data_IF_457887921831
#
_entry.id   IF_457887921831
#
_cell.length_a   1.000
_cell.length_b   1.000
_cell.length_c   1.000
_cell.angle_alpha   90.00
_cell.angle_beta   90.00
_cell.angle_gamma   90.00
#
_symmetry.space_group_name_H-M   'P 1'
#
loop_
_entity.id
_entity.type
_entity.pdbx_description
1 polymer ?
#
# COMPACT_ATOMS: atom_id res chain seq x y z
N UNK A 1 18.74 11.19 13.46
CA UNK A 1 17.64 11.36 13.80
C UNK A 1 17.30 10.63 15.21
N UNK A 2 16.32 11.15 16.09
CA UNK A 2 15.51 10.86 17.19
C UNK A 2 14.21 10.11 16.59
N UNK A 3 14.06 8.41 16.62
CA UNK A 3 12.80 7.49 16.55
C UNK A 3 12.02 7.71 16.97
N UNK A 4 10.78 7.89 16.61
CA UNK A 4 9.80 8.41 17.59
C UNK A 4 8.79 7.14 16.91
N UNK A 5 8.26 6.39 18.25
CA UNK A 5 7.49 5.23 18.13
C UNK A 5 5.76 5.65 18.81
N UNK A 6 6.39 6.66 19.35
CA UNK A 6 4.76 6.69 20.30
C UNK A 6 4.32 8.42 20.84
N UNK A 7 3.43 8.83 21.25
CA UNK A 7 2.89 10.28 21.73
C UNK A 7 3.56 10.55 22.68
N UNK A 8 3.99 10.04 23.74
CA UNK A 8 5.36 10.64 24.49
C UNK A 8 6.55 11.11 24.13
N UNK A 9 7.29 10.25 23.04
CA UNK A 9 8.26 10.30 22.43
C UNK A 9 8.24 11.74 21.44
N UNK A 10 7.25 11.74 20.95
CA UNK A 10 6.82 13.23 19.82
C UNK A 10 6.48 14.17 21.15
N UNK A 11 5.88 13.89 21.93
CA UNK A 11 5.94 15.10 23.09
C UNK A 11 7.16 15.68 23.69
N UNK A 12 7.90 14.52 24.27
CA UNK A 12 9.31 15.00 24.10
C UNK A 12 10.30 15.27 23.70
N UNK A 13 10.16 14.93 22.54
CA UNK A 13 10.70 15.81 20.78
C UNK A 13 9.96 17.06 20.81
N UNK A 14 8.81 17.60 20.88
CA UNK A 14 8.19 19.10 20.61
C UNK A 14 8.62 19.75 21.96
N UNK A 15 8.60 19.31 23.36
CA UNK A 15 9.42 20.05 24.38
C UNK A 15 10.79 20.19 24.52
N UNK A 16 11.65 19.50 23.77
CA UNK A 16 13.13 19.75 23.39
C UNK A 16 13.02 20.38 22.58
N UNK A 17 12.42 20.65 21.43
CA UNK A 17 12.82 21.89 20.32
C UNK A 17 12.31 23.14 20.93
N UNK A 18 10.92 23.32 21.81
CA UNK A 18 10.05 24.27 22.37
C UNK A 18 11.31 25.28 23.76
N UNK A 19 11.49 24.24 24.55
CA UNK A 19 12.69 24.84 25.27
C UNK A 19 14.03 25.46 25.05
N UNK A 20 14.53 24.87 23.74
CA UNK A 20 15.56 25.52 22.91
C UNK A 20 15.49 27.14 23.52
N UNK A 21 17.05 27.00 24.57
CA UNK A 21 16.69 28.44 24.78
C UNK A 21 17.48 29.54 23.12
N UNK A 22 17.43 31.02 23.62
CA UNK A 22 18.05 31.50 22.31
C UNK A 22 19.14 31.34 22.44
N UNK A 23 20.13 31.79 21.50
CA UNK A 23 21.28 32.13 21.13
C UNK A 23 22.34 32.12 21.93
N UNK A 24 22.44 32.69 23.27
CA UNK A 24 23.28 32.18 24.42
C UNK A 24 23.55 31.29 24.83
N UNK A 25 22.23 30.17 24.99
CA UNK A 25 22.22 28.83 25.84
C UNK A 25 21.67 27.67 24.58
N UNK A 26 22.10 27.15 23.70
CA UNK A 26 21.12 26.30 22.66
C UNK A 26 20.51 26.12 21.83
N UNK A 27 20.42 26.89 20.93
CA UNK A 27 19.97 26.97 19.61
C UNK A 27 19.91 25.24 18.62
N UNK A 28 21.08 24.37 19.34
CA UNK A 28 21.03 23.65 18.42
C UNK A 28 19.96 22.64 18.66
N UNK A 29 19.57 22.47 19.71
CA UNK A 29 18.06 21.55 19.77
C UNK A 29 16.87 22.10 18.87
N UNK A 30 16.80 23.84 18.44
CA UNK A 30 15.35 23.58 17.35
C UNK A 30 16.69 23.22 15.83
N UNK A 31 17.61 22.28 15.74
CA UNK A 31 18.21 21.71 14.74
C UNK A 31 17.96 20.43 14.65
N UNK A 32 17.34 19.68 15.81
CA UNK A 32 17.29 18.08 16.21
C UNK A 32 16.60 17.85 15.09
N UNK A 33 16.75 16.67 14.93
CA UNK A 33 16.32 15.47 13.35
C UNK A 33 15.65 14.26 14.05
N UNK A 34 14.37 14.06 13.15
CA UNK A 34 13.40 12.79 13.74
C UNK A 34 13.21 12.52 12.65
N UNK A 35 12.81 10.94 13.30
CA UNK A 35 11.46 10.34 12.27
C UNK A 35 10.84 9.58 13.11
N UNK A 36 9.91 8.80 12.43
CA UNK A 36 8.57 8.15 13.04
C UNK A 36 9.47 6.85 12.63
N UNK A 37 8.95 5.96 13.49
CA UNK A 37 8.79 4.27 13.05
C UNK A 37 7.66 3.43 13.38
N UNK A 38 6.27 4.53 13.83
CA UNK A 38 5.22 3.86 13.41
C UNK A 38 3.89 4.99 13.47
N UNK A 39 3.04 4.67 13.06
CA UNK A 39 1.89 5.95 13.16
C UNK A 39 1.87 6.30 14.68
N UNK A 40 1.74 7.49 14.84
CA UNK A 40 1.24 8.03 16.63
C UNK A 40 0.10 8.67 16.41
N UNK A 41 -0.57 8.01 17.61
CA UNK A 41 -2.26 8.83 17.99
C UNK A 41 -2.24 9.44 19.09
N UNK A 42 -2.66 10.63 19.16
CA UNK A 42 -3.25 11.87 19.88
C UNK A 42 -3.95 11.61 20.70
N UNK A 43 -5.21 11.11 21.01
CA UNK A 43 -6.51 10.83 20.93
C UNK A 43 -6.54 11.13 22.49
N UNK A 44 -7.10 12.18 22.46
CA UNK A 44 -7.10 12.51 23.99
C UNK A 44 -6.55 13.61 24.17
N UNK A 45 -5.35 13.90 23.95
CA UNK A 45 -4.17 14.97 24.10
C UNK A 45 -4.34 16.46 23.61
N UNK A 46 -4.49 17.48 23.88
CA UNK A 46 -4.38 18.71 23.37
C UNK A 46 -3.04 19.24 22.80
N UNK A 47 -2.51 18.85 21.61
CA UNK A 47 -1.56 19.58 21.34
C UNK A 47 -0.64 21.26 20.87
N UNK A 48 0.39 21.39 21.74
CA UNK A 48 0.87 22.02 21.71
C UNK A 48 1.57 22.42 20.36
N UNK A 49 2.37 23.31 19.34
CA UNK A 49 2.99 22.83 18.12
C UNK A 49 4.34 22.91 18.26
N UNK A 50 5.49 22.22 17.69
CA UNK A 50 6.80 22.03 17.88
C UNK A 50 7.04 23.64 17.32
N UNK A 51 8.14 24.02 17.86
CA UNK A 51 8.60 25.17 17.67
C UNK A 51 7.56 26.59 17.20
N UNK A 52 7.80 27.06 18.68
CA UNK A 52 6.46 27.72 18.52
C UNK A 52 6.73 29.85 18.33
N UNK A 53 8.12 29.94 18.20
CA UNK A 53 8.73 31.21 17.44
C UNK A 53 8.71 31.61 15.84
N UNK A 54 8.55 32.71 16.39
CA UNK A 54 8.38 33.80 15.07
C UNK A 54 9.62 34.81 15.12
N UNK A 55 9.24 36.18 14.20
CA UNK A 55 9.48 37.36 14.28
C UNK A 55 8.56 37.98 15.21
N UNK A 56 7.35 37.18 15.44
CA UNK A 56 5.95 38.21 16.95
C UNK A 56 6.61 37.74 17.68
N UNK A 57 7.34 36.58 17.98
CA UNK A 57 7.79 36.04 19.22
C UNK A 57 8.94 35.78 19.48
N UNK A 58 9.65 37.32 20.03
CA UNK A 58 11.20 37.32 20.70
C UNK A 58 11.20 36.45 21.80
N UNK A 59 12.51 35.31 21.87
CA UNK A 59 12.84 34.84 22.56
C UNK A 59 12.12 33.00 23.07
N UNK A 60 11.17 32.41 21.74
CA UNK A 60 10.61 31.33 21.28
C UNK A 60 11.27 31.06 20.01
N UNK A 61 11.69 29.82 19.97
CA UNK A 61 12.46 29.08 18.98
C UNK A 61 11.43 28.42 18.02
N UNK A 62 12.27 28.57 16.72
CA UNK A 62 11.63 27.87 15.43
C UNK A 62 12.18 26.92 15.55
N UNK A 63 11.42 25.84 14.82
CA UNK A 63 11.84 24.85 13.85
C UNK A 63 12.88 24.34 12.63
N UNK A 64 13.64 24.19 12.59
CA UNK A 64 15.17 24.35 11.96
C UNK A 64 15.84 23.00 11.48
N UNK A 65 15.20 21.72 11.84
CA UNK A 65 15.41 20.17 11.87
C UNK A 65 14.83 19.43 10.95
N UNK A 66 15.10 18.47 10.53
CA UNK A 66 14.46 17.79 9.59
C UNK A 66 13.57 16.63 10.45
N UNK A 67 12.30 16.65 9.98
CA UNK A 67 11.25 15.77 10.50
C UNK A 67 10.87 14.74 9.16
N UNK A 68 10.86 13.40 9.26
CA UNK A 68 10.52 12.63 8.41
C UNK A 68 9.70 11.89 9.02
N UNK A 69 8.62 11.91 8.40
CA UNK A 69 7.39 10.57 9.03
C UNK A 69 7.41 9.66 8.46
N UNK A 70 8.20 9.50 7.64
CA UNK A 70 8.42 8.01 7.25
C UNK A 70 7.38 7.28 6.43
N UNK A 71 6.49 7.78 5.97
CA UNK A 71 5.27 7.73 5.55
C UNK A 71 4.31 7.30 6.39
N UNK A 72 4.61 7.40 7.62
CA UNK A 72 3.31 7.32 8.92
C UNK A 72 2.56 8.63 8.97
N UNK A 73 1.33 8.62 10.06
CA UNK A 73 1.01 9.17 10.27
C UNK A 73 0.31 9.95 11.66
N UNK A 74 0.47 11.30 11.53
CA UNK A 74 -0.60 11.60 13.04
C UNK A 74 -1.66 11.72 13.31
N UNK A 75 -2.16 10.56 14.29
CA UNK A 75 -3.93 10.95 13.72
C UNK A 75 -4.22 11.23 15.21
N UNK A 76 -5.30 11.98 15.38
CA UNK A 76 -6.36 12.70 16.22
C UNK A 76 -5.41 13.67 17.05
N UNK A 77 -4.54 14.70 16.04
CA UNK A 77 -4.46 15.57 16.25
C UNK A 77 -5.07 16.89 16.63
N UNK A 78 -5.41 17.57 18.21
CA UNK A 78 -6.53 18.17 18.58
C UNK A 78 -5.87 19.63 19.07
N UNK A 79 -5.49 20.63 18.03
CA UNK A 79 -5.57 21.77 18.17
C UNK A 79 -6.50 23.12 18.44
N UNK A 80 -6.86 23.71 19.81
CA UNK A 80 -7.65 24.78 19.80
C UNK A 80 -7.02 25.80 20.65
N UNK A 81 -6.35 26.81 19.74
CA UNK A 81 -5.68 27.93 19.88
C UNK A 81 -5.75 29.19 19.79
N UNK A 82 -5.58 30.39 20.53
CA UNK A 82 -5.23 31.71 20.21
C UNK A 82 -3.63 31.65 19.77
N UNK A 83 -3.01 31.31 19.38
CA UNK A 83 -1.77 31.50 19.34
C UNK A 83 -1.96 32.19 17.60
N UNK A 84 -0.65 32.24 17.10
CA UNK A 84 -0.31 33.04 15.97
C UNK A 84 0.31 32.05 15.02
N UNK A 85 1.12 31.11 15.31
CA UNK A 85 1.04 30.48 14.52
C UNK A 85 1.00 28.42 14.92
N UNK A 86 0.17 28.35 14.38
CA UNK A 86 -0.48 26.77 14.32
C UNK A 86 -0.69 25.99 13.73
N UNK A 87 -0.37 24.82 13.74
CA UNK A 87 -0.44 23.49 13.43
C UNK A 87 0.22 22.29 14.13
N UNK A 88 0.62 21.48 13.73
CA UNK A 88 1.37 20.38 14.32
C UNK A 88 3.10 21.24 14.52
N UNK A 89 3.69 21.65 13.48
CA UNK A 89 4.33 22.69 13.89
C UNK A 89 4.19 23.67 14.12
N UNK A 90 4.25 24.94 14.71
CA UNK A 90 4.14 26.33 14.91
C UNK A 90 4.69 27.27 14.01
N UNK A 91 6.20 27.08 13.68
CA UNK A 91 7.27 28.02 12.89
C UNK A 91 8.70 27.48 12.46
N UNK A 92 8.42 27.27 11.40
CA UNK A 92 9.26 26.30 10.52
C UNK A 92 10.30 27.14 10.13
N UNK A 93 11.33 27.33 10.24
CA UNK A 93 12.72 28.54 9.83
C UNK A 93 14.08 27.53 9.38
N UNK A 94 13.51 27.80 7.54
CA UNK A 94 14.72 26.74 6.83
C UNK A 94 15.09 25.16 7.23
N UNK A 95 14.01 24.35 7.93
CA UNK A 95 13.62 23.42 8.07
C UNK A 95 12.79 22.19 6.91
N UNK A 96 13.40 21.02 7.30
CA UNK A 96 12.77 19.97 6.42
C UNK A 96 11.34 19.51 6.95
N UNK A 97 10.12 19.30 6.68
CA UNK A 97 9.13 18.22 6.83
C UNK A 97 8.45 17.45 5.47
N UNK A 98 8.75 16.14 5.64
CA UNK A 98 8.53 15.17 5.13
C UNK A 98 7.75 13.85 5.33
N UNK A 99 7.30 13.74 4.35
CA UNK A 99 6.96 11.91 4.00
C UNK A 99 5.75 11.94 5.52
N UNK A 100 4.82 12.60 5.28
CA UNK A 100 4.10 12.62 6.87
C UNK A 100 2.48 12.71 6.37
N UNK A 101 1.64 12.48 6.93
CA UNK A 101 0.46 12.20 6.86
C UNK A 101 -0.04 13.00 8.66
N UNK A 102 -1.03 13.97 8.25
CA UNK A 102 -1.74 14.69 9.73
C UNK A 102 -2.79 14.27 9.66
N UNK A 103 -3.78 13.82 10.53
CA UNK A 103 -5.22 13.68 10.55
C UNK A 103 -5.79 14.23 11.84
N UNK A 104 -6.97 14.96 12.26
CA UNK A 104 -7.90 15.54 13.46
C UNK A 104 -8.37 16.79 12.87
N UNK A 105 -8.12 17.68 14.23
CA UNK A 105 -8.77 19.24 14.05
C UNK A 105 -7.85 19.96 14.52
N UNK A 106 -7.30 20.81 13.63
CA UNK A 106 -6.78 22.08 13.94
C UNK A 106 -7.24 23.89 13.65
N UNK A 107 -7.38 24.25 15.14
CA UNK A 107 -7.97 25.27 15.16
C UNK A 107 -6.98 26.75 15.59
N UNK A 108 -6.94 27.65 14.81
CA UNK A 108 -6.31 29.06 15.29
C UNK A 108 -6.51 30.04 15.53
N UNK A 109 -6.05 31.35 15.57
CA UNK A 109 -6.48 32.43 15.37
C UNK A 109 -5.72 33.45 14.35
N UNK A 110 -4.87 33.14 13.69
CA UNK A 110 -4.23 33.89 12.40
C UNK A 110 -3.55 32.58 11.68
N UNK A 111 -2.48 32.78 11.90
CA UNK A 111 -2.16 31.85 10.52
C UNK A 111 -1.85 30.11 11.40
N UNK A 112 -2.29 29.94 10.32
CA UNK A 112 -2.86 28.53 10.83
C UNK A 112 -2.84 27.30 9.28
N UNK A 113 -2.17 26.28 9.74
CA UNK A 113 -1.95 24.94 8.68
C UNK A 113 -1.87 23.63 9.28
N UNK A 114 -2.21 22.80 8.95
CA UNK A 114 -2.28 21.58 9.05
C UNK A 114 -1.22 20.68 9.54
N UNK A 115 -0.29 21.06 8.76
CA UNK A 115 1.36 20.66 9.18
C UNK A 115 1.86 21.91 9.64
N UNK A 116 2.18 23.48 9.24
CA UNK A 116 2.48 24.25 10.35
C UNK A 116 1.89 25.80 9.74
N UNK A 117 2.28 25.92 10.95
CA UNK A 117 1.63 27.32 10.99
C UNK A 117 1.81 28.33 10.17
N UNK A 118 3.37 28.69 10.38
CA UNK A 118 4.12 29.76 9.39
C UNK A 118 5.23 28.34 8.70
N UNK A 119 6.06 29.06 7.56
CA UNK A 119 7.33 28.91 7.17
C UNK A 119 8.52 29.81 6.77
N UNK A 120 9.37 29.90 6.93
CA UNK A 120 10.57 30.80 6.39
C UNK A 120 11.21 30.22 5.88
N UNK A 121 10.96 30.24 4.46
CA UNK A 121 11.59 28.99 4.02
C UNK A 121 11.19 27.70 4.53
N UNK A 122 12.21 26.64 3.80
CA UNK A 122 12.30 25.15 4.06
C UNK A 122 11.42 24.59 2.81
N UNK A 123 11.85 23.33 3.42
CA UNK A 123 11.17 22.17 2.74
C UNK A 123 10.06 21.48 3.03
N UNK A 124 9.05 21.22 2.46
CA UNK A 124 7.41 20.50 2.61
C UNK A 124 7.45 19.78 1.43
N UNK A 125 7.90 18.06 1.53
CA UNK A 125 8.01 17.46 0.33
C UNK A 125 6.84 16.06 0.88
N UNK A 126 5.72 15.13 0.45
CA UNK A 126 5.11 14.35 0.79
C UNK A 126 4.70 14.25 1.99
N UNK A 127 3.89 15.66 1.92
CA UNK A 127 3.23 16.00 3.12
C UNK A 127 1.43 15.95 2.95
N UNK A 128 0.82 15.34 3.74
CA UNK A 128 -0.55 15.23 3.98
C UNK A 128 -1.51 15.54 5.01
N UNK A 129 -2.31 16.53 4.50
CA UNK A 129 -3.48 16.89 5.67
C UNK A 129 -4.97 16.37 5.14
N UNK A 130 -5.31 15.54 6.20
CA UNK A 130 -6.90 15.48 6.50
C UNK A 130 -7.12 15.68 7.73
N UNK A 131 -6.88 16.78 8.25
CA UNK A 131 -7.38 17.78 9.78
C UNK A 131 -8.46 18.57 8.88
N UNK A 132 -9.21 18.91 9.80
CA UNK A 132 -9.99 20.33 9.89
C UNK A 132 -9.19 21.19 9.94
N UNK A 133 -9.26 22.06 9.17
CA UNK A 133 -8.59 23.26 9.81
C UNK A 133 -8.89 24.80 9.75
N UNK A 134 -8.85 25.22 10.78
CA UNK A 134 -10.32 26.62 10.74
C UNK A 134 -8.55 28.29 11.69
N UNK A 135 -8.87 29.23 10.63
CA UNK A 135 -7.99 30.13 11.32
C UNK A 135 -8.43 31.48 10.79
N UNK A 136 -7.39 32.46 10.91
CA UNK A 136 -7.09 33.61 10.11
C UNK A 136 -6.86 33.00 8.61
N UNK A 137 -5.51 33.45 8.45
CA UNK A 137 -4.83 32.61 7.25
C UNK A 137 -4.42 31.21 7.60
N UNK A 138 -5.22 30.73 6.31
CA UNK A 138 -5.12 29.24 6.75
C UNK A 138 -4.74 28.15 5.41
N UNK A 139 -4.02 27.45 5.84
CA UNK A 139 -3.66 26.76 4.92
C UNK A 139 -3.93 24.78 5.18
N UNK A 140 -3.97 24.27 4.40
CA UNK A 140 -3.83 22.46 4.70
C UNK A 140 -2.29 22.07 5.43
N UNK A 141 -1.62 22.52 4.32
CA UNK A 141 -0.49 22.67 4.92
C UNK A 141 0.25 23.53 5.55
N UNK A 142 0.45 24.70 5.05
CA UNK A 142 1.17 25.79 5.12
C UNK A 142 0.20 26.86 6.11
N UNK A 143 0.31 27.56 7.04
CA UNK A 143 -1.23 28.67 7.09
C UNK A 143 -0.30 30.11 6.19
N UNK A 144 1.05 30.47 6.58
CA UNK A 144 1.62 31.36 6.09
C UNK A 144 3.29 31.19 5.50
N UNK A 145 3.74 31.65 4.38
CA UNK A 145 4.72 31.15 3.92
C UNK A 145 5.43 33.08 3.90
N UNK A 146 6.25 33.58 4.49
CA UNK A 146 6.90 34.85 4.73
C UNK A 146 8.18 34.91 3.55
N UNK A 147 8.78 36.17 3.78
CA UNK A 147 9.60 36.67 2.24
C UNK A 147 11.10 35.60 2.51
N UNK A 148 11.69 35.60 3.15
CA UNK A 148 13.24 35.03 3.33
C UNK A 148 12.90 33.81 2.90
N UNK A 149 14.23 33.18 3.04
CA UNK A 149 14.62 31.78 2.80
C UNK A 149 14.47 31.16 1.26
N UNK A 150 14.66 30.15 0.90
CA UNK A 150 14.01 29.07 -0.49
C UNK A 150 12.59 28.26 0.01
N UNK A 151 11.73 28.72 0.14
CA UNK A 151 10.37 27.77 0.09
C UNK A 151 10.22 26.65 -0.46
N UNK A 152 10.21 25.05 -0.77
CA UNK A 152 10.16 24.36 -1.76
C UNK A 152 8.48 23.98 -1.11
N UNK A 153 7.68 23.88 -1.96
CA UNK A 153 6.45 22.67 -1.37
C UNK A 153 6.32 21.82 -2.61
N UNK A 154 5.98 20.32 -2.03
CA UNK A 154 6.16 19.52 -3.27
C UNK A 154 5.58 18.21 -3.60
N UNK A 155 4.84 17.57 -4.01
CA UNK A 155 4.25 16.15 -4.13
C UNK A 155 3.10 16.32 -2.41
N UNK A 156 2.54 17.50 -1.93
CA UNK A 156 1.75 17.34 -1.11
C UNK A 156 0.61 17.52 -1.64
N UNK A 157 -0.58 16.68 -0.51
CA UNK A 157 -1.97 17.08 -0.81
C UNK A 157 -2.95 17.46 0.59
N UNK A 158 -3.88 18.08 -0.04
CA UNK A 158 -4.97 18.15 1.16
C UNK A 158 -5.94 17.57 0.97
N UNK A 159 -6.61 16.53 1.79
CA UNK A 159 -7.81 16.54 1.73
C UNK A 159 -9.14 16.84 2.87
N UNK A 160 -8.72 17.34 4.01
CA UNK A 160 -9.28 18.04 4.62
C UNK A 160 -10.14 19.31 4.49
N UNK A 161 -10.74 20.03 5.55
CA UNK A 161 -11.89 20.98 5.10
C UNK A 161 -11.15 21.86 5.85
N UNK A 162 -11.38 23.20 5.02
CA UNK A 162 -9.42 24.53 5.36
C UNK A 162 -11.05 25.63 5.49
N UNK A 163 -10.86 26.42 6.06
CA UNK A 163 -11.93 27.47 6.58
C UNK A 163 -11.30 28.51 7.33
N UNK A 164 -11.46 29.76 6.65
CA UNK A 164 -11.20 31.44 7.53
C UNK A 164 -12.31 31.26 8.21
N UNK A 165 -11.77 32.56 9.36
CA UNK A 165 -12.47 32.87 10.47
C UNK A 165 -12.63 34.00 10.67
N UNK A 166 -11.61 34.89 9.63
CA UNK A 166 -11.82 36.23 9.72
C UNK A 166 -11.63 37.03 8.38
N UNK A 167 -12.06 36.17 7.13
CA UNK A 167 -11.87 36.92 5.86
C UNK A 167 -10.46 36.93 5.37
N UNK A 168 -9.58 36.64 6.06
CA UNK A 168 -8.10 36.55 5.57
C UNK A 168 -7.40 35.36 4.12
N UNK A 169 -7.09 35.34 3.92
CA UNK A 169 -6.37 34.38 2.77
C UNK A 169 -6.45 33.08 3.01
N UNK A 170 -6.82 31.89 2.54
CA UNK A 170 -7.51 30.38 2.56
C UNK A 170 -7.03 29.90 1.61
N UNK A 171 -6.40 28.61 1.29
CA UNK A 171 -5.81 27.83 0.42
C UNK A 171 -5.83 26.25 0.81
N UNK A 172 -5.86 25.77 -0.08
CA UNK A 172 -5.91 23.88 0.20
C UNK A 172 -4.82 23.48 0.24
N UNK A 173 -3.24 23.84 0.47
CA UNK A 173 -2.13 23.99 0.65
C UNK A 173 -1.66 24.83 1.24
N UNK A 174 -1.81 26.42 0.82
CA UNK A 174 -1.03 27.28 1.66
C UNK A 174 -1.36 28.55 1.65
N UNK A 175 -2.30 28.94 2.83
CA UNK A 175 -3.22 30.25 2.87
C UNK A 175 -2.59 31.60 2.34
N UNK A 176 -1.46 31.74 2.26
CA UNK A 176 -0.60 32.95 2.20
C UNK A 176 0.60 32.87 1.85
N UNK A 177 0.80 33.32 0.63
CA UNK A 177 2.48 32.85 0.50
C UNK A 177 3.14 33.99 -0.09
N UNK A 178 3.71 34.90 0.58
CA UNK A 178 4.74 36.22 0.03
C UNK A 178 6.29 36.30 -0.13
N UNK A 179 6.55 34.94 -0.31
CA UNK A 179 7.81 34.41 -0.71
C UNK A 179 7.88 34.26 -2.10
N UNK A 180 8.82 35.23 -2.60
CA UNK A 180 8.88 35.53 -4.23
C UNK A 180 10.02 33.89 -4.79
N UNK A 181 11.21 33.72 -3.93
CA UNK A 181 11.44 33.00 -4.17
C UNK A 181 11.80 31.03 -4.29
N UNK A 182 10.12 30.82 -3.66
CA UNK A 182 9.97 29.33 -3.31
C UNK A 182 9.48 28.81 -4.85
N UNK A 183 8.84 27.91 -4.48
CA UNK A 183 8.03 26.51 -5.69
C UNK A 183 7.34 25.92 -5.23
N UNK A 184 6.18 25.64 -5.69
CA UNK A 184 5.26 24.75 -5.56
C UNK A 184 5.15 24.22 -6.71
N UNK A 185 5.17 22.72 -6.61
CA UNK A 185 4.79 21.61 -7.25
C UNK A 185 4.21 20.14 -7.21
N UNK A 186 3.50 19.42 -7.70
CA UNK A 186 2.66 18.33 -8.07
C UNK A 186 2.28 18.26 -7.03
N UNK A 187 0.89 19.51 -6.36
CA UNK A 187 0.21 19.25 -5.31
C UNK A 187 -1.06 19.49 -5.66
N UNK A 188 -1.77 18.70 -4.93
CA UNK A 188 -3.28 18.87 -5.23
C UNK A 188 -4.50 19.02 -3.81
N UNK A 189 -5.28 19.79 -4.01
CA UNK A 189 -6.33 19.85 -3.53
C UNK A 189 -7.60 19.43 -3.39
N UNK A 190 -8.10 18.18 -3.05
CA UNK A 190 -9.62 17.63 -2.83
C UNK A 190 -10.59 17.50 -1.49
N UNK A 191 -9.99 18.55 -0.71
CA UNK A 191 -10.74 18.99 0.43
C UNK A 191 -11.51 20.34 0.44
N UNK A 192 -12.78 20.65 0.80
CA UNK A 192 -13.31 22.06 1.08
C UNK A 192 -12.12 22.75 1.54
N UNK A 193 -12.93 23.88 0.41
CA UNK A 193 -11.79 25.53 1.12
C UNK A 193 -13.04 26.19 1.20
N UNK A 194 -13.27 26.98 2.24
CA UNK A 194 -14.19 27.98 2.14
C UNK A 194 -13.37 28.94 2.97
N UNK A 195 -13.89 30.56 2.05
CA UNK A 195 -13.63 31.96 2.82
C UNK A 195 -13.87 32.84 1.80
N UNK A 196 -14.22 34.21 2.60
CA UNK A 196 -15.04 35.64 1.90
C UNK A 196 -13.98 36.60 1.43
N UNK A 197 -12.05 36.43 1.32
CA UNK A 197 -11.71 37.06 0.45
C UNK A 197 -10.80 36.57 -0.28
N UNK A 198 -9.59 36.21 0.26
CA UNK A 198 -8.57 35.79 -0.85
C UNK A 198 -8.83 33.76 -0.90
N UNK A 199 -9.82 33.18 -1.82
CA UNK A 199 -10.21 32.27 -1.69
C UNK A 199 -8.97 31.32 -2.99
N UNK A 200 -8.22 30.51 -2.63
CA UNK A 200 -7.56 29.77 -3.55
C UNK A 200 -7.57 28.63 -3.64
N UNK A 201 -7.12 27.33 -4.74
CA UNK A 201 -7.35 25.81 -4.44
C UNK A 201 -6.29 25.37 -4.08
N UNK A 202 -5.13 26.01 -4.44
CA UNK A 202 -3.89 25.30 -4.00
C UNK A 202 -3.32 26.85 -2.56
N UNK A 203 -3.31 28.00 -3.30
CA UNK A 203 -2.81 29.14 -2.23
C UNK A 203 -3.61 30.47 -2.51
N UNK A 204 -4.24 31.09 -1.55
CA UNK A 204 -5.03 31.89 -0.93
C UNK A 204 -4.74 33.24 -1.65
N UNK A 205 -3.72 33.49 -0.93
CA UNK A 205 -3.25 34.59 -1.64
C UNK A 205 -1.29 34.88 -2.26
N UNK A 206 -1.02 34.42 -3.11
CA UNK A 206 0.06 34.11 -3.59
C UNK A 206 0.85 35.36 -3.99
N UNK A 207 2.31 35.67 -3.64
CA UNK A 207 3.04 36.45 -4.74
C UNK A 207 4.11 35.51 -5.17
N UNK A 208 3.71 34.20 -5.09
CA UNK A 208 4.91 33.37 -5.77
C UNK A 208 4.25 33.27 -7.33
N UNK A 209 5.16 33.32 -8.32
CA UNK A 209 4.79 32.70 -9.76
C UNK A 209 5.14 31.48 -10.15
N UNK A 210 6.00 30.63 -9.24
CA UNK A 210 6.78 29.35 -9.72
C UNK A 210 5.50 28.58 -9.06
N UNK A 211 4.45 28.15 -9.29
CA UNK A 211 3.08 27.42 -9.23
C UNK A 211 2.92 26.52 -10.36
N UNK A 212 3.31 24.83 -10.32
CA UNK A 212 3.63 24.16 -11.59
C UNK A 212 2.68 22.87 -11.68
N UNK A 213 2.21 22.37 -11.89
CA UNK A 213 1.28 20.41 -11.99
C UNK A 213 0.74 20.76 -10.77
N UNK A 214 -0.25 21.51 -10.47
CA UNK A 214 -1.24 21.52 -8.69
C UNK A 214 -2.61 21.41 -9.65
N UNK A 215 -3.38 20.57 -8.69
CA UNK A 215 -4.70 20.19 -9.31
C UNK A 215 -5.41 20.84 -8.08
N UNK A 216 -6.99 20.77 -8.36
CA UNK A 216 -8.05 20.41 -7.27
C UNK A 216 -8.73 20.27 -8.20
N UNK A 217 -10.00 19.54 -6.57
CA UNK A 217 -11.54 19.04 -7.31
C UNK A 217 -12.37 19.53 -7.61
N UNK A 218 -12.83 19.78 -8.70
CA UNK A 218 -14.31 20.63 -9.01
C UNK A 218 -14.81 20.81 -7.93
N UNK A 219 -15.73 21.82 -7.91
CA UNK A 219 -16.65 21.90 -6.50
C UNK A 219 -15.94 22.46 -5.32
N UNK A 220 -14.82 21.59 -5.27
CA UNK A 220 -14.01 21.62 -3.68
C UNK A 220 -13.87 23.27 -2.97
N UNK A 221 -13.93 23.78 -4.05
CA UNK A 221 -13.41 25.63 -3.72
C UNK A 221 -14.21 26.51 -4.34
N UNK A 222 -15.05 27.07 -2.96
CA UNK A 222 -15.33 28.85 -3.19
C UNK A 222 -14.73 30.33 -3.15
N UNK A 223 -14.36 29.65 -4.85
CA UNK A 223 -13.42 31.01 -5.38
C UNK A 223 -14.10 32.54 -4.75
N UNK A 224 -13.12 33.53 -4.44
CA UNK A 224 -13.27 34.34 -4.08
C UNK A 224 -12.07 35.28 -3.94
N UNK A 225 -11.95 36.43 -4.70
CA UNK A 225 -10.72 37.46 -4.38
C UNK A 225 -9.36 37.17 -5.20
N UNK A 226 -7.78 37.28 -4.28
CA UNK A 226 -7.23 37.04 -5.32
C UNK A 226 -6.43 35.97 -5.18
N UNK A 227 -7.00 34.63 -5.26
CA UNK A 227 -6.25 32.90 -4.97
C UNK A 227 -5.88 32.94 -6.49
N UNK A 228 -4.84 32.00 -6.57
CA UNK A 228 -3.91 31.46 -7.31
C UNK A 228 -5.21 31.25 -8.68
N UNK A 229 -4.53 31.24 -9.39
CA UNK A 229 -5.55 31.32 -11.19
C UNK A 229 -4.97 30.20 -11.74
N UNK A 230 -3.67 29.49 -11.07
CA UNK A 230 -2.56 28.59 -12.22
C UNK A 230 -3.14 27.39 -11.93
N UNK A 231 -3.85 26.67 -10.72
CA UNK A 231 -3.70 25.38 -10.61
C UNK A 231 -4.90 24.81 -11.48
N UNK A 232 -5.22 23.64 -12.03
CA UNK A 232 -6.35 23.67 -12.69
C UNK A 232 -7.10 22.05 -12.21
N UNK A 233 -8.74 22.67 -12.08
CA UNK A 233 -9.66 21.92 -12.06
C UNK A 233 -9.45 20.44 -12.56
N UNK A 234 -10.09 19.98 -11.98
CA UNK A 234 -10.52 18.06 -12.22
C UNK A 234 -11.20 17.84 -11.61
N UNK A 235 -12.48 17.17 -12.02
CA UNK A 235 -13.12 16.33 -11.96
C UNK A 235 -13.40 15.64 -11.11
N UNK A 236 -14.42 14.90 -10.53
CA UNK A 236 -14.37 13.28 -9.10
C UNK A 236 -13.82 12.24 -10.21
N UNK A 237 -14.28 12.33 -11.47
CA UNK A 237 -14.00 10.89 -12.72
C UNK A 237 -12.62 11.03 -12.41
N UNK A 238 -11.52 12.04 -13.27
CA UNK A 238 -10.29 12.29 -13.53
C UNK A 238 -9.47 12.52 -11.95
N UNK A 239 -9.91 12.13 -10.73
CA UNK A 239 -9.27 11.99 -9.52
C UNK A 239 -9.58 10.43 -9.69
N UNK A 240 -10.44 9.53 -10.02
CA UNK A 240 -11.11 8.16 -9.87
C UNK A 240 -10.26 6.97 -10.93
N UNK A 241 -10.21 7.76 -12.02
CA UNK A 241 -9.56 7.11 -12.91
C UNK A 241 -8.11 7.46 -13.34
N UNK A 242 -7.59 7.58 -12.43
CA UNK A 242 -6.15 7.58 -12.11
C UNK A 242 -5.69 9.06 -13.39
N UNK A 243 -6.07 9.78 -14.11
CA UNK A 243 -5.37 10.91 -14.47
C UNK A 243 -4.67 11.83 -13.89
N UNK A 244 -5.35 11.93 -12.80
CA UNK A 244 -4.70 13.38 -11.99
C UNK A 244 -3.39 12.51 -11.31
N UNK A 245 -3.53 11.29 -10.96
CA UNK A 245 -2.59 10.49 -10.51
C UNK A 245 -1.41 10.63 -11.73
N UNK A 246 -1.91 10.03 -12.86
CA UNK A 246 -0.89 10.22 -13.82
C UNK A 246 -0.13 11.44 -14.26
N UNK A 247 -0.92 12.61 -14.26
CA UNK A 247 -0.73 14.15 -14.16
C UNK A 247 0.68 14.62 -12.92
N UNK A 248 0.12 13.90 -11.77
CA UNK A 248 1.26 13.96 -10.46
C UNK A 248 2.71 12.96 -10.56
N UNK A 249 2.77 12.09 -11.31
CA UNK A 249 3.89 11.25 -11.56
C UNK A 249 5.21 11.62 -12.31
N UNK A 250 4.48 12.21 -13.27
CA UNK A 250 4.96 12.65 -14.68
C UNK A 250 5.27 14.32 -14.26
N UNK A 251 4.96 14.98 -13.16
CA UNK A 251 5.63 15.92 -12.87
C UNK A 251 7.52 16.41 -12.74
N UNK A 252 7.57 17.72 -13.09
CA UNK A 252 9.29 17.36 -12.91
C UNK A 252 9.54 17.45 -11.05
N UNK A 253 10.50 16.06 -11.21
CA UNK A 253 11.34 16.09 -9.52
C UNK A 253 13.03 16.28 -9.67
N UNK A 254 13.20 16.90 -8.98
CA UNK A 254 14.99 17.08 -8.40
C UNK A 254 15.48 15.87 -8.20
N UNK A 255 15.45 14.67 -9.26
CA UNK A 255 16.21 13.53 -8.50
C UNK A 255 15.37 12.47 -7.34
N UNK A 256 14.52 12.76 -7.15
CA UNK A 256 13.32 12.17 -5.74
C UNK A 256 12.92 11.51 -6.49
N UNK A 257 12.46 10.15 -5.66
CA UNK A 257 11.50 9.24 -6.32
C UNK A 257 10.86 9.58 -5.99
N UNK A 258 9.26 9.15 -6.92
CA UNK A 258 8.63 8.87 -6.89
C UNK A 258 7.58 8.64 -5.69
N UNK A 259 6.76 9.47 -5.22
CA UNK A 259 6.28 9.21 -4.15
C UNK A 259 4.76 8.48 -3.84
N UNK A 260 3.87 8.80 -5.11
CA UNK A 260 2.54 8.32 -5.88
C UNK A 260 2.47 6.71 -5.92
N UNK A 261 1.09 6.37 -5.20
CA UNK A 261 1.19 5.16 -5.68
C UNK A 261 0.88 4.60 -6.80
N UNK A 262 1.42 3.34 -6.77
CA UNK A 262 1.39 3.39 -8.74
C UNK A 262 -0.50 2.52 -8.75
N UNK A 263 -1.16 2.09 -7.62
CA UNK A 263 -3.01 1.70 -7.90
C UNK A 263 -3.32 3.17 -7.40
N UNK A 264 -4.89 3.52 -7.70
CA UNK A 264 -5.42 4.33 -7.16
C UNK A 264 -5.77 3.61 -5.84
N UNK A 265 -5.55 4.57 -4.98
CA UNK A 265 -5.96 3.91 -3.58
C UNK A 265 -6.91 4.98 -3.03
N UNK A 266 -7.50 4.62 -2.46
CA UNK A 266 -9.14 5.03 -1.55
C UNK A 266 -8.63 5.56 -0.38
N UNK A 267 -9.61 7.18 -0.01
CA UNK A 267 -9.37 7.71 1.38
C UNK A 267 -10.28 7.34 2.12
N UNK A 268 -10.53 5.79 2.67
CA UNK A 268 -11.41 6.14 3.22
C UNK A 268 -12.61 6.96 4.10
N UNK A 269 -11.98 8.18 4.87
CA UNK A 269 -12.49 8.56 5.84
C UNK A 269 -13.02 10.22 4.58
N UNK A 270 -12.87 10.11 3.38
CA UNK A 270 -13.52 11.33 2.16
C UNK A 270 -14.38 10.57 1.19
N UNK A 271 -14.49 9.10 1.53
CA UNK A 271 -15.12 8.50 0.34
C UNK A 271 -15.36 8.32 -1.25
N UNK A 272 -13.91 8.65 -1.26
CA UNK A 272 -13.40 9.00 -2.79
C UNK A 272 -12.39 8.73 -3.05
N UNK A 273 -11.73 8.31 -4.22
CA UNK A 273 -11.13 7.31 -4.79
C UNK A 273 -9.83 8.64 -5.83
N UNK A 274 -8.52 8.77 -4.61
CA UNK A 274 -7.92 9.85 -4.66
C UNK A 274 -6.42 9.51 -4.47
N UNK A 275 -5.30 10.09 -5.12
CA UNK A 275 -4.18 10.04 -5.34
C UNK A 275 -3.59 9.61 -4.26
N UNK A 276 -2.81 8.56 -3.48
CA UNK A 276 -2.12 8.98 -1.94
C UNK A 276 -0.72 8.56 -2.41
N UNK A 277 -0.08 8.47 -1.15
CA UNK A 277 1.45 7.80 -1.23
C UNK A 277 1.36 6.69 -0.78
N UNK A 278 3.00 6.21 -1.63
CA UNK A 278 3.08 4.75 -1.48
C UNK A 278 3.21 4.49 -0.01
N UNK A 279 2.57 3.04 -0.15
CA UNK A 279 2.06 2.40 1.31
C UNK A 279 0.85 3.27 2.17
N UNK A 280 0.20 4.05 1.36
CA UNK A 280 -1.05 4.67 1.99
C UNK A 280 -2.25 3.82 1.55
N UNK A 281 -3.26 5.01 2.51
CA UNK A 281 -4.97 4.40 1.97
C UNK A 281 -5.15 2.73 1.84
N UNK A 282 -6.52 2.62 1.63
CA UNK A 282 -7.06 1.30 1.34
C UNK A 282 -7.15 1.36 0.00
N UNK A 283 -6.79 -0.40 -0.37
CA UNK A 283 -6.99 -0.76 -1.88
C UNK A 283 -8.53 -0.28 -2.02
N UNK A 284 -9.29 0.27 -3.27
CA UNK A 284 -10.35 0.48 -3.23
C UNK A 284 -10.75 -0.90 -3.73
N UNK A 285 -11.89 -1.58 -3.42
CA UNK A 285 -12.80 -2.90 -4.36
C UNK A 285 -12.44 -2.57 -5.56
N UNK A 286 -11.47 -3.45 -6.23
CA UNK A 286 -11.47 -3.47 -7.95
C UNK A 286 -13.32 -4.16 -8.14
N UNK A 287 -14.27 -3.63 -7.93
CA UNK A 287 -15.57 -4.54 -8.17
C UNK A 287 -15.79 -4.81 -9.55
N UNK A 288 -15.00 -4.49 -10.33
CA UNK A 288 -15.13 -5.03 -11.85
C UNK A 288 -15.59 -6.37 -12.07
N UNK A 289 -16.21 -7.04 -12.80
CA UNK A 289 -16.68 -8.15 -12.85
C UNK A 289 -15.16 -8.19 -13.39
N UNK A 290 -14.93 -9.80 -13.41
CA UNK A 290 -14.03 -10.82 -13.79
C UNK A 290 -14.12 -11.27 -15.61
N UNK A 291 -13.51 -10.76 -16.53
CA UNK A 291 -13.34 -11.20 -17.81
C UNK A 291 -12.42 -12.30 -18.45
N UNK A 292 -12.94 -13.18 -18.93
CA UNK A 292 -12.28 -13.85 -19.46
C UNK A 292 -11.28 -13.53 -20.61
N UNK A 293 -9.81 -13.55 -21.18
CA UNK A 293 -9.12 -13.32 -21.75
C UNK A 293 -8.88 -14.14 -22.82
N UNK A 294 -9.22 -15.05 -23.02
CA UNK A 294 -9.49 -16.35 -24.03
C UNK A 294 -7.83 -17.16 -24.25
N UNK A 295 -6.81 -16.60 -22.96
CA UNK A 295 -5.60 -17.38 -23.49
C UNK A 295 -4.88 -17.74 -21.95
N UNK A 296 -5.98 -18.16 -21.35
CA UNK A 296 -5.67 -18.98 -19.69
C UNK A 296 -5.77 -17.76 -18.38
N UNK A 297 -5.83 -16.52 -19.11
CA UNK A 297 -6.10 -15.68 -17.68
C UNK A 297 -7.66 -15.00 -17.82
N UNK A 298 -7.95 -14.29 -17.02
CA UNK A 298 -9.21 -13.30 -16.94
C UNK A 298 -8.78 -12.03 -16.09
N UNK A 299 -9.11 -10.98 -16.89
CA UNK A 299 -8.92 -9.50 -16.37
C UNK A 299 -10.51 -8.67 -15.60
N UNK A 300 -10.36 -7.74 -14.31
CA UNK A 300 -11.35 -7.51 -14.65
C UNK A 300 -11.19 -5.18 -14.25
N UNK A 301 -11.56 -5.03 -15.00
CA UNK A 301 -11.21 -3.42 -14.66
C UNK A 301 -11.87 -2.27 -14.06
N UNK A 302 -11.45 -1.75 -13.00
CA UNK A 302 -11.51 -0.96 -12.04
C UNK A 302 -11.83 0.93 -13.16
N UNK A 303 -13.23 1.02 -11.92
CA UNK A 303 -13.64 2.54 -12.96
C UNK A 303 -12.80 3.33 -12.62
N UNK A 304 -10.71 3.14 -12.37
CA UNK A 304 -9.80 3.97 -11.97
C UNK A 304 -8.95 3.61 -13.26
N UNK A 305 -9.48 2.83 -14.36
CA UNK A 305 -8.56 2.49 -15.47
C UNK A 305 -7.76 1.12 -14.84
N UNK A 306 -7.49 1.17 -13.99
CA UNK A 306 -6.63 -0.26 -13.37
C UNK A 306 -7.27 -1.34 -13.86
N UNK A 307 -6.32 -2.33 -14.71
CA UNK A 307 -6.73 -3.78 -15.25
C UNK A 307 -6.07 -4.54 -14.22
N UNK A 308 -7.03 -5.31 -13.26
CA UNK A 308 -6.03 -6.35 -12.38
C UNK A 308 -6.36 -8.01 -13.35
N UNK A 309 -4.79 -8.87 -13.72
CA UNK A 309 -5.20 -9.52 -14.55
C UNK A 309 -4.61 -10.72 -13.47
N UNK A 310 -5.07 -11.81 -13.87
CA UNK A 310 -5.00 -12.85 -12.90
C UNK A 310 -4.67 -14.17 -13.98
N UNK A 311 -4.43 -15.50 -13.81
CA UNK A 311 -3.97 -17.15 -14.07
C UNK A 311 -5.52 -17.65 -13.84
N UNK A 312 -6.23 -18.04 -14.73
CA UNK A 312 -7.48 -18.76 -14.02
C UNK A 312 -7.18 -20.07 -13.71
N UNK A 313 -7.98 -20.45 -12.82
CA UNK A 313 -7.28 -21.67 -11.79
C UNK A 313 -9.12 -21.73 -11.39
N UNK A 314 -8.78 -22.83 -10.40
CA UNK A 314 -10.24 -23.88 -9.50
C UNK A 314 -10.40 -24.66 -11.03
N UNK A 315 -11.61 -25.68 -10.47
CA UNK A 315 -11.94 -26.32 -11.68
C UNK A 315 -10.90 -28.07 -12.18
N UNK A 316 -11.46 -29.13 -12.70
CA UNK A 316 -10.73 -30.09 -13.51
C UNK A 316 -10.48 -30.47 -14.26
N UNK A 317 -9.56 -30.56 -15.25
CA UNK A 317 -9.73 -31.04 -16.57
C UNK A 317 -10.07 -32.68 -16.65
N UNK A 318 -10.55 -32.63 -17.73
CA UNK A 318 -11.07 -34.57 -17.71
C UNK A 318 -9.70 -35.48 -18.76
N UNK A 319 -10.17 -36.21 -18.82
CA UNK A 319 -9.30 -36.77 -20.26
C UNK A 319 -10.15 -36.23 -21.72
N UNK A 320 -10.90 -35.50 -21.94
CA UNK A 320 -11.85 -34.82 -22.83
C UNK A 320 -11.57 -33.39 -22.52
N UNK A 321 -12.36 -32.75 -21.97
CA UNK A 321 -12.36 -30.97 -21.65
C UNK A 321 -11.23 -30.70 -20.90
N UNK A 322 -10.87 -29.63 -21.11
CA UNK A 322 -10.55 -28.75 -20.09
C UNK A 322 -11.05 -27.96 -18.52
N UNK A 323 -9.72 -27.60 -17.93
CA UNK A 323 -10.83 -27.39 -16.73
C UNK A 323 -11.46 -25.99 -17.00
N UNK A 324 -12.32 -25.53 -15.93
CA UNK A 324 -12.81 -24.20 -16.05
C UNK A 324 -12.68 -23.80 -15.09
N UNK A 325 -12.58 -22.67 -15.50
CA UNK A 325 -12.22 -21.22 -14.14
C UNK A 325 -13.23 -21.16 -13.30
N UNK A 326 -13.41 -21.29 -11.98
CA UNK A 326 -13.81 -20.84 -10.92
C UNK A 326 -14.38 -19.45 -11.27
N UNK A 327 -13.72 -18.64 -11.43
CA UNK A 327 -13.46 -16.83 -11.49
C UNK A 327 -14.43 -16.49 -13.09
N UNK A 328 -14.01 -16.83 -13.59
CA UNK A 328 -14.67 -16.23 -14.87
C UNK A 328 -15.24 -17.17 -15.72
N UNK A 329 -15.58 -18.45 -15.41
CA UNK A 329 -16.08 -19.41 -15.96
C UNK A 329 -15.85 -19.87 -17.58
N UNK A 330 -14.35 -19.52 -18.00
CA UNK A 330 -13.72 -20.06 -19.16
C UNK A 330 -13.30 -21.43 -18.95
N UNK A 331 -13.01 -22.04 -20.32
CA UNK A 331 -12.08 -23.09 -20.23
C UNK A 331 -10.67 -22.74 -20.35
N UNK A 332 -9.20 -23.54 -19.60
CA UNK A 332 -8.23 -23.34 -19.64
C UNK A 332 -7.29 -24.35 -19.68
N UNK A 333 -5.96 -24.15 -19.53
CA UNK A 333 -5.45 -25.34 -19.85
C UNK A 333 -5.19 -26.59 -21.17
N UNK A 334 -5.22 -27.74 -20.96
CA UNK A 334 -5.34 -28.96 -21.69
C UNK A 334 -6.24 -30.12 -21.02
N UNK A 335 -6.70 -30.81 -21.67
CA UNK A 335 -7.43 -31.76 -21.14
C UNK A 335 -6.61 -32.73 -20.02
N UNK A 336 -6.63 -33.47 -19.29
CA UNK A 336 -6.00 -34.60 -18.77
C UNK A 336 -6.16 -35.94 -18.94
N UNK A 337 -5.43 -36.73 -19.56
CA UNK A 337 -5.59 -37.89 -20.61
C UNK A 337 -5.87 -39.24 -19.17
N UNK A 338 -5.58 -38.84 -18.24
CA UNK A 338 -5.92 -39.82 -17.02
C UNK A 338 -6.74 -39.31 -16.02
N UNK A 339 -7.58 -38.18 -16.55
CA UNK A 339 -8.72 -38.22 -15.74
C UNK A 339 -10.13 -38.43 -15.99
N UNK A 340 -10.33 -39.60 -16.12
CA UNK A 340 -11.59 -40.41 -16.64
C UNK A 340 -12.92 -40.38 -15.71
N UNK A 341 -13.51 -39.32 -15.97
CA UNK A 341 -14.84 -39.10 -15.45
C UNK A 341 -16.20 -39.71 -15.76
N UNK A 342 -16.40 -40.45 -17.03
CA UNK A 342 -17.35 -40.87 -17.56
C UNK A 342 -17.00 -42.67 -17.22
N UNK A 343 -16.85 -43.12 -16.07
CA UNK A 343 -15.94 -44.31 -16.35
C UNK A 343 -17.09 -45.58 -16.06
N UNK A 344 -17.66 -46.04 -16.94
CA UNK A 344 -18.43 -47.39 -16.83
C UNK A 344 -17.84 -48.47 -16.80
N UNK A 345 -18.06 -49.36 -15.13
CA UNK A 345 -17.95 -50.61 -15.06
C UNK A 345 -18.44 -51.74 -15.67
N UNK A 346 -17.98 -52.52 -16.80
CA UNK A 346 -18.71 -53.67 -16.77
C UNK A 346 -18.26 -54.97 -16.64
N UNK A 347 -19.43 -56.05 -16.30
CA UNK A 347 -19.05 -57.02 -15.15
C UNK A 347 -18.31 -58.35 -16.18
N UNK A 348 -17.77 -58.96 -15.96
CA UNK A 348 -17.20 -60.27 -16.80
C UNK A 348 -18.54 -60.79 -16.99
N UNK A 349 -18.70 -61.45 -18.09
CA UNK A 349 -19.59 -62.34 -19.02
C UNK A 349 -19.02 -63.73 -19.30
N UNK A 350 -19.51 -65.05 -18.87
CA UNK A 350 -18.45 -66.08 -19.69
C UNK A 350 -19.43 -66.19 -20.67
N UNK A 351 -17.92 -66.58 -21.83
CA UNK A 351 -18.85 -66.87 -23.36
C UNK A 351 -19.20 -68.68 -23.07
N UNK A 352 -19.68 -68.88 -24.45
CA UNK A 352 -20.38 -69.87 -24.64
C UNK A 352 -20.23 -70.35 -25.97
N UNK A 353 -21.18 -71.63 -26.22
CA UNK A 353 -20.73 -72.08 -27.64
C UNK A 353 -21.05 -71.31 -28.66
N UNK A 354 -22.54 -70.65 -28.11
CA UNK A 354 -23.42 -69.68 -29.28
C UNK A 354 -23.12 -68.34 -29.29
N UNK A 355 -21.99 -67.32 -27.76
CA UNK A 355 -22.10 -66.41 -27.36
C UNK A 355 -20.73 -65.75 -27.25
N UNK A 356 -20.03 -64.72 -27.48
CA UNK A 356 -18.76 -64.60 -27.19
C UNK A 356 -19.03 -63.99 -25.63
N UNK A 357 -18.11 -64.14 -24.70
CA UNK A 357 -18.24 -63.80 -23.47
C UNK A 357 -17.10 -62.21 -23.23
N UNK A 358 -17.04 -61.47 -22.28
CA UNK A 358 -16.07 -60.41 -21.71
C UNK A 358 -15.35 -60.61 -20.53
N UNK A 359 -14.16 -59.77 -20.46
CA UNK A 359 -13.60 -59.90 -19.41
C UNK A 359 -14.63 -58.92 -18.85
N UNK A 360 -13.91 -58.59 -17.32
CA UNK A 360 -14.35 -57.65 -16.23
C UNK A 360 -13.61 -56.50 -16.63
N UNK A 361 -14.19 -55.13 -17.03
CA UNK A 361 -13.63 -53.99 -17.78
C UNK A 361 -13.97 -53.06 -17.32
N UNK A 362 -13.43 -51.50 -17.74
CA UNK A 362 -13.94 -50.37 -17.13
C UNK A 362 -13.82 -49.49 -18.58
N UNK A 363 -14.92 -48.76 -18.88
CA UNK A 363 -14.75 -47.97 -20.45
C UNK A 363 -15.24 -46.94 -20.30
N UNK A 364 -14.31 -45.57 -20.45
CA UNK A 364 -15.00 -44.12 -20.20
C UNK A 364 -14.89 -43.93 -21.32
N UNK A 365 -16.78 -43.39 -21.56
CA UNK A 365 -17.31 -42.43 -22.09
C UNK A 365 -17.20 -41.65 -23.47
N UNK A 366 -16.26 -40.28 -22.55
CA UNK A 366 -16.04 -39.28 -23.13
C UNK A 366 -14.21 -39.70 -23.82
N UNK A 367 -13.72 -40.09 -24.21
CA UNK A 367 -12.32 -40.70 -24.68
C UNK A 367 -12.46 -42.02 -25.22
N UNK A 368 -13.56 -42.64 -24.75
CA UNK A 368 -14.13 -44.18 -25.54
C UNK A 368 -12.75 -44.69 -25.55
N UNK A 369 -11.62 -44.99 -24.24
CA UNK A 369 -10.85 -45.78 -23.49
C UNK A 369 -11.22 -47.04 -22.78
N UNK A 370 -10.74 -48.27 -23.00
CA UNK A 370 -10.87 -49.59 -22.21
C UNK A 370 -9.73 -49.11 -20.96
N UNK A 371 -9.94 -50.30 -19.80
CA UNK A 371 -9.11 -50.33 -18.70
C UNK A 371 -9.71 -51.68 -18.09
N UNK A 372 -8.38 -52.52 -17.88
CA UNK A 372 -8.28 -53.65 -16.71
C UNK A 372 -8.77 -53.60 -15.62
N UNK A 373 -8.54 -52.39 -15.20
CA UNK A 373 -8.62 -51.96 -13.91
C UNK A 373 -9.61 -50.69 -12.88
N UNK A 374 -10.03 -50.34 -11.71
CA UNK A 374 -10.86 -49.50 -11.54
C UNK A 374 -10.97 -47.80 -11.59
N UNK A 375 -9.35 -47.74 -11.43
CA UNK A 375 -8.37 -46.82 -11.21
C UNK A 375 -8.19 -46.22 -12.58
N UNK A 376 -8.62 -46.79 -13.59
CA UNK A 376 -7.88 -46.51 -14.77
C UNK A 376 -6.67 -46.43 -15.28
N UNK A 377 -5.54 -47.38 -14.94
CA UNK A 377 -4.52 -47.22 -14.93
C UNK A 377 -3.61 -47.87 -16.27
N UNK A 378 -4.48 -49.04 -16.26
CA UNK A 378 -4.16 -50.37 -17.35
C UNK A 378 -4.91 -50.04 -18.33
N UNK A 379 -4.20 -49.18 -19.58
CA UNK A 379 -5.35 -48.96 -20.87
C UNK A 379 -5.17 -50.75 -21.69
N UNK A 380 -6.63 -50.74 -21.93
CA UNK A 380 -6.43 -51.95 -22.85
C UNK A 380 -6.91 -51.98 -24.25
N UNK A 381 -7.00 -52.52 -25.26
CA UNK A 381 -7.56 -52.75 -26.40
C UNK A 381 -9.57 -53.10 -26.23
N UNK A 382 -10.19 -52.53 -27.13
CA UNK A 382 -11.53 -53.13 -27.13
C UNK A 382 -11.68 -54.42 -27.29
N UNK A 383 -10.36 -55.19 -28.34
CA UNK A 383 -10.43 -56.76 -28.50
C UNK A 383 -9.99 -57.65 -27.26
N UNK A 384 -9.28 -57.07 -26.31
CA UNK A 384 -9.03 -58.12 -25.27
C UNK A 384 -10.05 -57.68 -24.46
N UNK A 385 -10.94 -57.04 -24.61
CA UNK A 385 -12.06 -57.42 -23.40
C UNK A 385 -12.76 -58.50 -23.85
N UNK A 386 -12.77 -58.99 -25.34
CA UNK A 386 -13.82 -59.98 -25.63
C UNK A 386 -13.24 -61.52 -25.00
N UNK A 387 -13.96 -62.20 -24.43
CA UNK A 387 -13.76 -63.81 -24.49
C UNK A 387 -14.36 -64.19 -25.40
N UNK A 388 -13.15 -65.33 -26.68
CA UNK A 388 -13.96 -65.93 -27.91
C UNK A 388 -14.92 -67.15 -27.77
N UNK A 389 -15.64 -67.84 -27.82
CA UNK A 389 -16.66 -68.52 -28.11
C UNK A 389 -16.22 -70.11 -27.84
N UNK A 390 -16.96 -70.44 -26.74
CA UNK A 390 -16.45 -72.07 -26.40
C UNK A 390 -16.80 -72.79 -27.58
N UNK A 391 -15.28 -73.76 -28.08
CA UNK A 391 -15.74 -74.61 -28.87
C UNK A 391 -16.79 -75.76 -28.78
N UNK A 392 -17.10 -75.60 -29.53
CA UNK A 392 -18.53 -76.78 -29.49
C UNK A 392 -18.03 -78.08 -29.65
N UNK A 393 -18.67 -78.80 -28.54
CA UNK A 393 -18.56 -80.33 -28.01
C UNK A 393 -18.72 -81.25 -29.08
N UNK A 394 -17.36 -81.58 -29.63
CA UNK A 394 -17.92 -82.68 -30.72
C UNK A 394 -17.32 -83.72 -30.04
N UNK A 395 -18.60 -85.13 -30.51
CA UNK A 395 -19.10 -86.39 -29.87
C UNK A 395 -17.59 -87.53 -30.36
N UNK A 396 -17.21 -87.75 -28.92
CA UNK A 396 -16.10 -88.75 -28.67
C UNK A 396 -16.48 -89.70 -30.00
N UNK A 397 -15.75 -90.47 -30.20
CA UNK A 397 -15.92 -92.13 -30.89
C UNK A 397 -15.85 -92.89 -29.43
N UNK A 398 -16.47 -93.93 -29.52
CA UNK A 398 -16.51 -94.73 -28.36
C UNK A 398 -15.13 -95.86 -28.34
N UNK A 399 -14.29 -96.20 -26.87
CA UNK A 399 -13.78 -96.84 -27.11
C UNK A 399 -13.59 -97.48 -26.00
N UNK A 400 -13.83 -98.61 -25.80
CA UNK A 400 -13.79 -99.37 -23.92
C UNK A 400 -12.50 -99.49 -23.41
N UNK A 401 -12.83 -100.21 -21.86
CA UNK A 401 -12.00 -99.59 -20.82
C UNK A 401 -11.34 -100.39 -20.54
N UNK A 402 -10.00 -100.00 -20.24
CA UNK A 402 -8.69 -101.10 -19.54
C UNK A 402 -8.41 -100.17 -18.35
N UNK A 403 -8.38 -101.31 -17.32
CA UNK A 403 -8.28 -101.10 -15.73
C UNK A 403 -7.15 -100.19 -15.01
N UNK A 404 -7.18 -99.78 -13.88
CA UNK A 404 -6.40 -99.43 -13.34
C UNK A 404 -5.07 -99.91 -12.63
N UNK A 405 -3.91 -99.48 -12.25
CA UNK A 405 -3.96 -99.43 -10.71
C UNK A 405 -3.62 -98.11 -9.75
N UNK A 406 -4.31 -98.11 -8.78
CA UNK A 406 -3.73 -97.82 -7.03
C UNK A 406 -2.45 -96.87 -7.27
N UNK A 407 -2.37 -95.97 -6.40
CA UNK A 407 -1.54 -95.53 -5.21
C UNK A 407 -1.43 -94.14 -4.95
N UNK A 408 -2.23 -94.05 -3.69
CA UNK A 408 -2.12 -92.67 -2.81
C UNK A 408 -0.73 -93.04 -2.20
N UNK A 409 -0.14 -92.37 -1.04
CA UNK A 409 -0.57 -91.00 -0.82
C UNK A 409 0.80 -90.11 -0.09
N UNK A 410 1.11 -89.17 0.02
CA UNK A 410 1.88 -88.24 1.09
C UNK A 410 1.59 -87.12 1.62
N UNK A 411 1.43 -86.78 2.48
CA UNK A 411 1.01 -85.37 3.00
C UNK A 411 2.55 -84.31 3.43
N UNK A 412 2.49 -83.21 3.77
CA UNK A 412 3.05 -82.46 4.68
C UNK A 412 3.74 -81.22 3.64
N UNK A 413 3.45 -80.08 3.79
CA UNK A 413 4.14 -79.70 5.18
C UNK A 413 3.82 -77.77 4.91
N UNK A 414 3.26 -77.19 5.71
CA UNK A 414 3.25 -75.38 5.83
C UNK A 414 4.92 -75.35 6.73
N UNK A 415 5.28 -74.44 6.43
CA UNK A 415 5.50 -73.42 7.33
C UNK A 415 5.60 -71.95 7.20
N UNK A 416 5.11 -71.36 8.45
CA UNK A 416 5.37 -69.99 9.25
C UNK A 416 5.88 -68.61 8.68
N UNK A 417 4.70 -67.75 9.16
CA UNK A 417 4.75 -66.98 9.60
C UNK A 417 6.04 -66.24 9.73
N UNK A 418 6.51 -65.06 9.52
CA UNK A 418 7.78 -64.13 10.13
C UNK A 418 7.56 -62.49 10.16
N UNK A 419 7.69 -62.22 11.03
CA UNK A 419 7.11 -60.81 11.75
C UNK A 419 7.77 -59.61 10.96
N UNK A 420 6.69 -58.59 11.27
CA UNK A 420 6.60 -57.10 10.93
C UNK A 420 7.56 -56.50 11.41
N UNK A 421 8.63 -55.69 11.33
CA UNK A 421 9.16 -54.42 12.12
C UNK A 421 8.26 -53.14 11.91
N UNK A 422 7.91 -52.75 13.22
CA UNK A 422 7.07 -51.79 13.68
C UNK A 422 8.67 -50.31 13.36
N UNK A 423 7.88 -49.02 12.89
CA UNK A 423 8.46 -48.27 12.57
C UNK A 423 7.55 -47.44 13.40
N UNK A 424 8.35 -46.65 14.91
CA UNK A 424 7.85 -45.64 15.69
C UNK A 424 7.88 -44.52 15.29
N UNK A 425 6.87 -43.51 15.49
CA UNK A 425 6.77 -41.91 14.84
C UNK A 425 7.89 -41.42 15.90
N UNK A 426 9.04 -40.42 15.26
CA UNK A 426 9.40 -39.47 16.01
C UNK A 426 8.61 -38.17 16.33
N UNK A 427 9.04 -37.71 17.19
CA UNK A 427 8.42 -36.58 17.98
C UNK A 427 9.04 -35.43 17.26
N UNK A 428 7.75 -34.19 17.35
CA UNK A 428 8.00 -32.80 16.67
C UNK A 428 9.60 -32.28 18.14
N UNK A 429 9.74 -31.40 17.44
CA UNK A 429 10.77 -30.65 18.36
C UNK A 429 9.71 -29.69 18.56
N UNK A 430 9.58 -29.13 20.13
CA UNK A 430 8.77 -28.15 21.27
C UNK A 430 10.04 -26.85 20.73
N UNK A 431 8.97 -25.92 20.38
CA UNK A 431 9.75 -24.27 19.98
C UNK A 431 9.35 -23.89 21.94
N UNK A 432 10.22 -22.90 22.79
CA UNK A 432 10.25 -22.45 23.86
C UNK A 432 9.32 -21.04 23.62
N UNK A 433 9.03 -20.35 24.64
CA UNK A 433 8.78 -19.15 24.30
C UNK A 433 10.35 -18.37 24.31
N UNK A 434 10.55 -17.24 23.61
CA UNK A 434 11.53 -16.63 24.03
C UNK A 434 11.49 -15.26 25.12
N UNK A 435 11.30 -15.27 26.51
CA UNK A 435 10.99 -14.00 27.26
C UNK A 435 11.57 -12.77 26.56
N UNK A 436 11.36 -11.75 26.41
CA UNK A 436 11.70 -10.60 25.98
C UNK A 436 12.29 -9.36 27.03
N UNK A 437 12.90 -9.18 27.84
CA UNK A 437 13.15 -7.89 28.55
C UNK A 437 13.88 -7.05 28.12
N UNK A 438 12.94 -5.57 28.10
CA UNK A 438 13.46 -4.57 27.31
C UNK A 438 14.70 -3.67 28.41
N UNK A 439 15.63 -3.64 27.39
CA UNK A 439 16.98 -3.02 27.93
C UNK A 439 16.82 -1.63 27.56
N UNK A 440 16.70 -0.73 28.54
CA UNK A 440 17.21 0.46 28.70
C UNK A 440 18.94 0.45 28.81
N UNK A 441 19.47 0.93 27.73
CA UNK A 441 20.72 1.15 28.18
C UNK A 441 21.54 2.07 27.41
N UNK A 442 22.25 3.65 27.72
CA UNK A 442 22.47 4.57 26.86
C UNK A 442 23.67 3.95 27.13
N UNK A 443 24.83 3.60 25.70
CA UNK A 443 25.72 3.67 25.40
C UNK A 443 26.15 4.72 24.56
N UNK A 444 26.75 6.05 25.47
CA UNK A 444 27.57 6.93 24.32
C UNK A 444 29.00 5.59 24.31
N UNK A 445 29.27 6.26 22.42
CA UNK A 445 31.00 5.94 22.45
C UNK A 445 31.22 6.73 22.01
N UNK A 446 32.01 7.36 22.03
CA UNK A 446 33.01 8.78 22.03
C UNK A 446 34.09 8.48 20.15
N UNK A 447 33.40 7.38 19.92
CA UNK A 447 34.68 7.56 18.56
C UNK A 447 33.84 8.32 17.14
N UNK A 448 32.62 8.78 16.97
CA UNK A 448 32.38 9.53 15.89
C UNK A 448 32.22 10.82 15.76
N UNK A 449 33.10 11.45 16.46
CA UNK A 449 33.22 13.15 16.53
C UNK A 449 34.05 13.59 15.09
N UNK A 450 34.72 12.77 14.63
CA UNK A 450 35.61 12.98 13.32
C UNK A 450 35.04 13.41 12.35
N UNK A 451 33.81 13.93 11.86
CA UNK A 451 33.61 13.48 10.18
C UNK A 451 32.52 14.92 10.06
N UNK A 452 32.10 15.02 10.91
CA UNK A 452 31.17 16.85 11.32
C UNK A 452 31.84 18.17 10.64
N UNK A 453 33.55 18.22 10.62
CA UNK A 453 33.34 19.73 10.76
C UNK A 453 34.07 20.05 9.34
N UNK A 454 33.53 19.77 8.27
CA UNK A 454 33.36 19.91 7.00
C UNK A 454 32.38 20.96 6.34
N UNK A 455 31.11 21.10 6.78
CA UNK A 455 29.82 21.93 6.02
C UNK A 455 29.52 22.88 7.02
N UNK A 456 30.19 23.62 7.82
CA UNK A 456 30.29 25.02 8.34
C UNK A 456 31.02 25.82 7.83
N UNK A 457 31.88 26.04 6.87
CA UNK A 457 32.53 27.11 6.31
C UNK A 457 32.00 28.69 5.79
N UNK A 458 30.98 28.11 5.00
CA UNK A 458 30.57 29.15 4.20
C UNK A 458 29.65 30.14 4.27
N UNK A 459 29.11 30.28 5.45
CA UNK A 459 27.79 31.16 6.19
C UNK A 459 28.15 32.84 6.65
N UNK A 460 29.59 32.79 6.62
CA UNK A 460 29.68 34.00 7.26
C UNK A 460 30.57 35.49 6.49
N UNK A 461 30.90 35.02 5.34
CA UNK A 461 31.59 36.05 4.83
C UNK A 461 30.12 37.03 3.61
N UNK A 462 29.26 37.13 3.70
CA UNK A 462 28.25 38.13 3.30
C UNK A 462 27.28 38.83 3.92
N UNK A 463 27.42 38.76 5.28
CA UNK A 463 27.01 39.73 5.86
C UNK A 463 27.51 41.07 6.12
N UNK A 464 28.74 41.27 5.95
CA UNK A 464 29.84 42.17 5.96
C UNK A 464 29.55 43.61 5.04
N UNK A 465 29.21 43.01 3.58
CA UNK A 465 29.20 43.53 2.31
C UNK A 465 28.21 44.64 2.07
N UNK A 466 27.07 44.28 2.79
CA UNK A 466 25.80 45.36 2.54
C UNK A 466 25.55 46.19 3.54
N UNK A 467 26.39 46.94 4.31
CA UNK A 467 26.50 47.83 5.00
C UNK A 467 26.97 49.07 5.02
N UNK A 468 27.56 49.08 3.65
CA UNK A 468 28.55 50.64 3.28
C UNK A 468 28.18 51.33 2.24
N UNK A 469 26.70 50.95 1.54
CA UNK A 469 26.39 51.46 0.03
C UNK A 469 25.03 52.58 0.33
N UNK A 470 25.16 52.84 1.72
CA UNK A 470 24.18 53.79 2.00
C UNK A 470 24.65 55.14 2.78
N UNK A 471 26.09 55.72 2.62
CA UNK A 471 26.62 57.01 3.18
C UNK A 471 27.42 57.24 2.16
N UNK A 472 26.81 57.94 0.70
CA UNK A 472 27.32 58.99 0.09
C UNK A 472 26.46 59.70 -0.99
#
# INVERSE_FOLDING_TARGET
>A
PYQISTAEGLKWFRDKVNNAKNAANNIEDTKICAELTKDIDLSGEAWTPIGIGGALYAGTPPYSGTFDGKGHTIKNLSIDSSAHYVGLFGYVYGGTIRNLTVSGSVKGSEHTGGIAGAANGGTFENCANQCAVQGGTTGGIIGFATEEGTLIVRDCYNVGSITTTTGNSVGGIIGQCINTSGTIRNCYNAGTVTGTASVGAIIGNPLIDKIYNCYYLEGSVTRAGNGDKVSISKTATEFADGTVLALLKTGERDNNADPWADECKYLAAAGKTLPVFNGQGDAHDHNGNWTSNGNGTHSRHCTCNAVETQNCSGGKATCKDKAICEICGDSYGSPEPNNHTDLKHIDAKAATAAEEGNIEYWHCGDCNKYFSDAAAKTEITRADTVTAKLPQPTTPPTTTPTAAPTTAPQAAEQPRRTAQPTVQPTAAPTVQPVSTIPATGDTSSPILWAALLLCSGVGLAVTAYKKNRHRS
#
